data_IF_918612228832
#
_entry.id   IF_918612228832
#
_cell.length_a   1.000
_cell.length_b   1.000
_cell.length_c   1.000
_cell.angle_alpha   90.00
_cell.angle_beta   90.00
_cell.angle_gamma   90.00
#
_symmetry.space_group_name_H-M   'P 1'
#
loop_
_entity.id
_entity.type
_entity.pdbx_description
1 polymer ?
#
# COMPACT_ATOMS: atom_id res chain seq x y z
N UNK A 1 -17.41 -2.66 -24.24
CA UNK A 1 -15.66 -2.48 -24.27
C UNK A 1 -14.93 -1.46 -23.25
N UNK A 2 -15.88 -0.73 -22.74
CA UNK A 2 -15.19 0.29 -21.87
C UNK A 2 -15.24 -0.51 -20.51
N UNK A 3 -15.40 -1.48 -20.06
CA UNK A 3 -15.11 -2.01 -18.95
C UNK A 3 -14.07 -3.30 -19.27
N UNK A 4 -13.95 -3.23 -20.41
CA UNK A 4 -12.82 -4.50 -20.53
C UNK A 4 -11.42 -3.26 -20.77
N UNK A 5 -11.56 -1.69 -21.19
CA UNK A 5 -10.18 -1.16 -21.07
C UNK A 5 -10.41 -0.34 -19.75
N UNK A 6 -11.24 -0.92 -18.69
CA UNK A 6 -10.31 -0.48 -17.22
C UNK A 6 -10.22 -1.48 -16.86
N UNK A 7 -10.59 -2.70 -16.78
CA UNK A 7 -10.21 -3.85 -15.98
C UNK A 7 -9.37 -4.68 -16.24
N UNK A 8 -8.93 -4.80 -17.91
CA UNK A 8 -7.65 -5.71 -18.23
C UNK A 8 -6.22 -4.65 -17.81
N UNK A 9 -5.98 -3.31 -18.23
CA UNK A 9 -4.85 -2.77 -18.11
C UNK A 9 -5.02 -2.75 -16.36
N UNK A 10 -5.71 -2.27 -15.41
CA UNK A 10 -5.60 -2.15 -13.87
C UNK A 10 -5.47 -3.43 -13.60
N UNK A 11 -5.65 -4.86 -13.76
CA UNK A 11 -4.98 -6.43 -13.18
C UNK A 11 -3.84 -6.52 -13.48
N UNK A 12 -3.34 -5.92 -15.19
CA UNK A 12 -1.98 -5.67 -15.39
C UNK A 12 -0.90 -5.45 -14.55
N UNK A 13 -1.27 -3.97 -14.31
CA UNK A 13 -0.62 -3.00 -13.00
C UNK A 13 -0.94 -3.42 -11.95
N UNK A 14 -1.62 -4.01 -11.61
CA UNK A 14 -2.10 -4.66 -10.15
C UNK A 14 -1.09 -5.97 -9.81
N UNK A 15 -0.91 -6.67 -11.09
CA UNK A 15 0.20 -7.85 -11.03
C UNK A 15 1.41 -7.78 -11.28
N UNK A 16 1.65 -6.19 -11.67
CA UNK A 16 3.13 -5.53 -11.87
C UNK A 16 3.88 -4.98 -10.70
N UNK A 17 2.64 -4.66 -9.96
CA UNK A 17 3.11 -4.00 -8.47
C UNK A 17 3.21 -5.07 -7.70
N UNK A 18 2.34 -5.91 -7.44
CA UNK A 18 2.03 -7.04 -6.42
C UNK A 18 3.57 -7.90 -6.98
N UNK A 19 3.73 -8.28 -7.89
CA UNK A 19 5.23 -8.88 -8.17
C UNK A 19 6.47 -8.23 -7.89
N UNK A 20 6.52 -7.10 -8.42
CA UNK A 20 7.45 -6.46 -8.27
C UNK A 20 7.64 -5.89 -6.77
N UNK A 21 6.87 -5.61 -5.77
CA UNK A 21 7.02 -5.41 -4.94
C UNK A 21 7.20 -6.55 -3.71
N UNK A 22 6.37 -7.63 -3.96
CA UNK A 22 7.04 -9.35 -3.17
C UNK A 22 8.67 -9.33 -3.85
N UNK A 23 9.34 -9.19 -4.81
CA UNK A 23 10.16 -9.86 -5.48
C UNK A 23 11.70 -8.72 -5.33
N UNK A 24 11.34 -7.46 -5.05
CA UNK A 24 12.24 -6.53 -4.91
C UNK A 24 12.14 -5.49 -3.17
N UNK A 25 10.83 -5.66 -2.92
CA UNK A 25 10.90 -4.76 -2.14
C UNK A 25 10.82 -5.19 -0.32
N UNK A 26 9.81 -6.81 -0.95
CA UNK A 26 9.41 -7.48 0.82
C UNK A 26 11.33 -8.24 0.92
N UNK A 27 12.62 -8.42 -0.02
CA UNK A 27 13.39 -8.82 0.88
C UNK A 27 14.57 -7.82 1.57
N UNK A 28 14.43 -6.69 1.11
CA UNK A 28 15.05 -5.98 1.28
C UNK A 28 14.53 -5.52 2.68
N UNK A 29 13.17 -5.37 2.74
CA UNK A 29 12.46 -5.32 4.48
C UNK A 29 12.80 -6.05 5.26
N UNK A 30 12.75 -7.67 4.41
CA UNK A 30 13.10 -8.54 6.01
C UNK A 30 14.24 -8.17 6.16
N UNK A 31 15.44 -8.26 5.20
CA UNK A 31 16.80 -8.04 5.68
C UNK A 31 16.93 -6.86 6.47
N UNK A 32 16.20 -5.69 6.42
CA UNK A 32 16.33 -4.37 7.22
C UNK A 32 15.86 -5.13 9.05
N UNK A 33 14.95 -5.23 8.41
CA UNK A 33 14.51 -6.06 10.04
C UNK A 33 15.02 -7.16 10.73
N UNK A 34 16.08 -8.05 10.24
CA UNK A 34 16.73 -9.15 10.41
C UNK A 34 18.18 -8.43 11.21
N UNK A 35 18.94 -7.36 10.51
CA UNK A 35 19.84 -6.57 10.86
C UNK A 35 19.88 -5.92 12.34
N UNK A 36 17.89 -5.21 12.20
CA UNK A 36 17.63 -4.65 13.43
C UNK A 36 17.40 -5.49 14.59
N UNK A 37 16.78 -6.95 14.14
CA UNK A 37 17.23 -8.06 15.31
C UNK A 37 18.39 -8.59 15.72
N UNK A 38 19.09 -8.43 14.86
CA UNK A 38 20.52 -8.60 15.03
C UNK A 38 21.31 -8.17 16.26
N UNK A 39 21.10 -6.33 15.89
CA UNK A 39 21.95 -5.36 16.77
C UNK A 39 20.96 -5.75 18.30
N UNK A 40 19.65 -5.86 18.15
CA UNK A 40 19.09 -6.20 19.64
C UNK A 40 19.08 -7.00 20.25
N UNK A 41 19.56 -7.90 19.67
CA UNK A 41 20.27 -9.43 20.64
C UNK A 41 21.29 -9.35 20.76
N UNK A 42 22.72 -8.73 20.44
CA UNK A 42 23.95 -8.83 20.38
C UNK A 42 24.13 -7.83 21.84
N UNK A 43 23.03 -6.92 21.83
CA UNK A 43 23.78 -5.37 22.34
C UNK A 43 22.79 -5.83 23.69
N UNK A 44 22.21 -6.94 23.86
CA UNK A 44 21.15 -6.77 24.99
C UNK A 44 21.68 -7.19 26.44
N UNK A 45 23.39 -7.01 26.24
CA UNK A 45 24.12 -7.66 27.05
C UNK A 45 24.97 -6.44 27.65
N UNK A 46 24.76 -4.68 27.00
CA UNK A 46 25.59 -4.24 27.71
C UNK A 46 24.63 -3.00 28.10
N UNK A 47 24.70 -1.88 28.56
CA UNK A 47 24.58 -0.60 28.81
C UNK A 47 24.11 0.38 27.81
N UNK A 48 24.42 0.14 26.88
CA UNK A 48 24.30 0.83 25.38
C UNK A 48 22.71 0.64 24.65
N UNK A 49 22.25 -0.37 25.49
CA UNK A 49 20.85 -0.86 25.23
C UNK A 49 19.76 -0.18 24.81
N UNK A 50 19.31 0.91 25.80
CA UNK A 50 18.93 1.73 25.36
C UNK A 50 18.63 2.76 24.52
N UNK A 51 19.73 3.06 23.59
CA UNK A 51 19.75 3.68 22.69
C UNK A 51 19.92 3.11 21.17
N UNK A 52 20.34 1.96 21.04
CA UNK A 52 20.00 0.41 20.74
C UNK A 52 18.64 0.20 20.00
N UNK A 53 18.04 -0.05 21.19
CA UNK A 53 16.00 0.17 21.21
C UNK A 53 15.78 1.02 20.79
N UNK A 54 16.07 1.99 21.39
CA UNK A 54 15.49 3.26 20.33
C UNK A 54 15.90 3.80 19.28
N UNK A 55 16.78 3.72 18.52
CA UNK A 55 17.10 3.51 16.96
C UNK A 55 16.35 2.72 16.34
N UNK A 56 16.14 1.40 16.79
CA UNK A 56 15.63 0.59 16.10
C UNK A 56 14.12 0.22 16.07
N UNK A 57 13.76 0.77 16.77
CA UNK A 57 11.99 1.00 17.36
C UNK A 57 11.45 2.69 16.29
N UNK A 58 12.52 3.36 16.14
CA UNK A 58 12.11 5.03 15.13
C UNK A 58 12.23 3.98 13.90
N UNK A 59 13.95 3.53 13.53
CA UNK A 59 13.47 2.89 11.77
C UNK A 59 12.10 1.58 11.73
N UNK A 60 11.78 1.22 12.37
CA UNK A 60 10.59 0.30 12.35
C UNK A 60 9.39 0.97 12.01
N UNK A 61 9.08 2.39 12.50
CA UNK A 61 8.29 3.48 12.32
C UNK A 61 8.53 3.99 11.18
N UNK A 62 9.58 3.99 10.76
CA UNK A 62 10.05 4.74 9.48
C UNK A 62 9.54 3.85 8.69
N UNK A 63 9.89 2.79 8.60
CA UNK A 63 9.25 1.90 7.59
C UNK A 63 8.19 0.96 7.40
N UNK A 64 7.47 1.39 8.54
CA UNK A 64 5.72 1.30 8.46
C UNK A 64 5.32 2.51 7.63
N UNK A 65 5.71 3.47 8.10
CA UNK A 65 4.90 4.86 7.06
C UNK A 65 5.43 4.97 5.87
N UNK A 66 6.84 4.05 5.45
CA UNK A 66 6.68 4.25 4.17
C UNK A 66 6.88 3.56 3.13
N UNK A 67 6.23 2.17 4.09
CA UNK A 67 5.29 1.25 3.37
C UNK A 67 4.16 1.04 3.17
N UNK A 68 2.97 2.08 4.55
CA UNK A 68 1.76 2.46 3.91
C UNK A 68 1.79 3.21 2.83
N UNK A 69 2.41 4.30 3.15
CA UNK A 69 2.45 5.82 1.93
C UNK A 69 2.48 4.73 0.65
N UNK A 70 3.19 4.25 0.64
CA UNK A 70 3.62 3.49 -0.68
C UNK A 70 2.49 2.64 -1.24
N UNK A 71 1.96 1.58 -0.27
CA UNK A 71 0.53 1.04 -0.60
C UNK A 71 -0.33 1.60 -0.78
N UNK A 72 -0.86 2.80 0.39
CA UNK A 72 -2.11 3.55 -0.10
C UNK A 72 -1.81 4.58 -1.04
N UNK A 73 -1.08 4.41 -1.87
CA UNK A 73 -0.96 5.36 -3.31
C UNK A 73 -1.39 4.43 -4.18
N UNK A 74 -1.65 2.97 -3.78
CA UNK A 74 -2.18 2.16 -4.96
C UNK A 74 -3.33 2.16 -4.82
N UNK A 75 -4.16 2.15 -3.56
CA UNK A 75 -5.31 2.12 -3.31
C UNK A 75 -6.06 3.37 -3.97
N UNK A 76 -5.16 4.72 -3.55
CA UNK A 76 -5.64 5.91 -4.20
C UNK A 76 -5.54 6.10 -5.47
N UNK A 77 -5.01 5.37 -6.25
CA UNK A 77 -5.01 5.47 -7.80
C UNK A 77 -6.21 4.40 -8.36
N UNK A 78 -6.31 3.05 -7.47
CA UNK A 78 -7.40 2.05 -7.80
C UNK A 78 -8.19 3.11 -7.47
N UNK A 79 -8.92 3.83 -6.62
CA UNK A 79 -10.18 4.71 -6.77
C UNK A 79 -10.17 5.98 -7.52
N UNK A 80 -9.21 6.55 -7.39
CA UNK A 80 -9.10 7.65 -8.95
C UNK A 80 -9.38 7.29 -10.44
N UNK A 81 -8.67 5.91 -11.01
CA UNK A 81 -8.90 4.84 -12.29
C UNK A 81 -10.73 5.10 -12.26
N UNK A 82 -11.26 4.50 -11.15
CA UNK A 82 -12.40 4.32 -11.13
C UNK A 82 -13.34 5.11 -10.82
N UNK A 83 -12.73 6.74 -10.58
CA UNK A 83 -13.98 7.45 -10.33
C UNK A 83 -13.99 8.18 -12.06
N UNK A 84 -12.33 7.82 -12.67
CA UNK A 84 -12.82 8.62 -13.96
C UNK A 84 -13.67 7.46 -15.21
N UNK A 85 -13.75 6.42 -14.90
CA UNK A 85 -14.60 5.50 -15.71
C UNK A 85 -15.84 5.65 -15.15
N UNK A 86 -16.20 5.58 -14.37
CA UNK A 86 -17.55 5.57 -13.20
C UNK A 86 -18.53 7.29 -13.15
N UNK A 87 -17.90 8.17 -14.23
CA UNK A 87 -18.34 9.40 -14.55
C UNK A 87 -18.80 9.10 -15.63
N UNK A 88 -18.66 8.24 -16.30
CA UNK A 88 -18.86 8.38 -17.94
C UNK A 88 -20.79 7.60 -18.02
N UNK A 89 -21.18 8.56 -18.82
CA UNK A 89 -22.85 8.68 -19.31
C UNK A 89 -23.66 7.20 -18.99
N UNK A 90 -22.55 6.16 -19.72
CA UNK A 90 -23.02 4.53 -20.29
C UNK A 90 -22.54 3.84 -19.17
N UNK A 91 -22.68 3.99 -18.03
CA UNK A 91 -21.56 2.94 -17.11
C UNK A 91 -22.56 3.18 -15.58
N UNK A 92 -22.76 1.70 -14.73
CA UNK A 92 -23.29 1.20 -14.06
C UNK A 92 -22.04 1.48 -12.79
N UNK A 93 -21.88 3.08 -12.10
CA UNK A 93 -20.68 2.73 -11.42
C UNK A 93 -20.48 2.42 -10.23
N UNK A 94 -21.49 1.28 -9.31
CA UNK A 94 -20.87 0.41 -8.91
C UNK A 94 -20.49 -0.83 -9.08
N UNK A 95 -20.31 -0.93 -10.26
CA UNK A 95 -19.69 -2.48 -10.55
C UNK A 95 -18.57 -2.30 -10.77
N UNK A 96 -17.86 -0.62 -11.06
CA UNK A 96 -16.55 -0.59 -11.57
C UNK A 96 -15.78 -0.28 -9.89
N UNK A 97 -16.69 -0.01 -9.15
CA UNK A 97 -16.44 0.24 -7.60
C UNK A 97 -15.99 -0.99 -7.16
N UNK A 98 -16.73 -2.14 -7.23
CA UNK A 98 -16.55 -3.65 -7.00
C UNK A 98 -15.35 -4.30 -7.62
N UNK A 99 -15.52 -4.09 -8.56
CA UNK A 99 -14.24 -4.70 -9.65
C UNK A 99 -12.97 -3.87 -9.14
N UNK A 100 -13.13 -2.75 -8.98
CA UNK A 100 -11.92 -1.76 -8.44
C UNK A 100 -11.30 -2.42 -6.78
N UNK A 101 -12.58 -2.73 -6.01
CA UNK A 101 -12.17 -3.36 -4.84
C UNK A 101 -11.12 -4.62 -5.00
N UNK A 102 -11.97 -5.66 -6.00
CA UNK A 102 -11.46 -6.82 -5.60
C UNK A 102 -9.75 -6.80 -6.15
N UNK A 103 -9.41 -5.70 -7.36
CA UNK A 103 -8.17 -6.23 -7.68
C UNK A 103 -7.76 -5.17 -6.86
N UNK A 104 -7.60 -4.42 -6.02
CA UNK A 104 -7.49 -3.89 -5.31
C UNK A 104 -6.50 -4.50 -4.17
N UNK A 105 -7.96 -5.13 -3.53
CA UNK A 105 -7.53 -5.81 -2.32
C UNK A 105 -6.53 -7.14 -2.56
N UNK A 106 -7.10 -7.26 -3.85
CA UNK A 106 -6.77 -8.49 -4.45
C UNK A 106 -4.64 -8.85 -4.83
N UNK A 107 -4.45 -7.33 -5.09
CA UNK A 107 -3.09 -7.24 -5.50
C UNK A 107 -2.30 -7.32 -3.74
N UNK A 108 -3.17 -6.44 -2.84
CA UNK A 108 -2.40 -6.11 -1.22
C UNK A 108 -2.80 -7.07 -0.67
N UNK A 109 -3.42 -8.17 -1.02
CA UNK A 109 -3.55 -9.90 -0.23
C UNK A 109 -2.56 -10.24 -0.69
N UNK A 110 -2.20 -10.43 -1.92
CA UNK A 110 -1.16 -10.93 -2.53
C UNK A 110 0.42 -10.58 -2.17
N UNK A 111 0.81 -9.21 -1.69
CA UNK A 111 1.49 -8.85 -0.89
C UNK A 111 1.40 -9.36 0.67
N UNK A 112 0.42 -8.72 1.27
CA UNK A 112 0.31 -9.53 2.74
C UNK A 112 0.89 -11.10 2.89
N UNK A 113 0.23 -11.78 2.02
CA UNK A 113 0.45 -13.18 1.94
C UNK A 113 1.88 -13.68 2.39
N UNK A 114 2.82 -12.43 1.45
CA UNK A 114 4.26 -12.96 1.23
C UNK A 114 5.02 -12.26 1.98
N UNK A 115 4.49 -11.59 2.86
CA UNK A 115 4.73 -11.01 4.03
C UNK A 115 5.27 -11.72 5.03
N UNK A 116 6.81 -11.73 5.49
CA UNK A 116 7.03 -12.43 6.85
C UNK A 116 7.05 -11.60 7.74
N UNK A 117 5.78 -12.24 8.91
CA UNK A 117 5.15 -11.90 9.94
C UNK A 117 6.50 -11.62 11.55
N UNK A 118 7.36 -10.34 11.36
CA UNK A 118 8.03 -9.36 12.07
C UNK A 118 7.59 -8.70 13.00
N UNK A 119 7.00 -9.09 13.53
CA UNK A 119 5.42 -8.45 14.77
C UNK A 119 4.64 -7.23 14.23
N UNK A 120 4.02 -6.79 15.02
CA UNK A 120 2.64 -6.06 14.83
C UNK A 120 2.70 -5.10 13.78
N UNK A 121 3.58 -4.45 13.76
CA UNK A 121 3.84 -2.97 13.08
C UNK A 121 3.96 -3.43 11.24
N UNK A 122 4.36 -4.83 11.11
CA UNK A 122 4.78 -5.42 10.08
C UNK A 122 3.48 -5.68 9.50
N UNK A 123 2.38 -5.85 10.25
CA UNK A 123 1.03 -6.40 9.54
C UNK A 123 0.17 -4.70 9.32
N UNK A 124 0.44 -4.17 9.98
CA UNK A 124 -0.72 -2.83 10.34
C UNK A 124 -0.50 -1.75 8.82
N UNK A 125 0.57 -1.69 8.44
CA UNK A 125 0.93 -1.10 6.93
C UNK A 125 -0.06 -1.33 5.78
N UNK A 126 0.06 -2.75 6.09
CA UNK A 126 -0.64 -3.69 4.75
C UNK A 126 -2.33 -3.48 5.29
N UNK A 127 -2.36 -3.66 6.36
CA UNK A 127 -4.07 -3.48 7.29
C UNK A 127 -4.47 -1.85 6.94
N UNK A 128 -3.85 -1.13 7.18
CA UNK A 128 -3.83 0.32 7.02
C UNK A 128 -4.21 0.52 5.38
N UNK A 129 -3.22 0.41 4.15
CA UNK A 129 -3.35 0.44 2.66
C UNK A 129 -5.05 -0.08 2.51
N UNK A 130 -4.82 -1.34 2.87
CA UNK A 130 -6.60 -1.81 2.39
C UNK A 130 -7.36 -1.18 2.94
N UNK A 131 -7.57 -0.69 4.41
CA UNK A 131 -8.52 0.35 4.69
C UNK A 131 -8.67 1.76 3.78
N UNK A 132 -7.64 2.16 3.68
CA UNK A 132 -7.19 3.50 2.76
C UNK A 132 -8.24 3.50 1.94
N UNK A 133 -8.11 2.31 1.18
CA UNK A 133 -9.10 2.21 -0.23
C UNK A 133 -10.38 2.49 -0.54
N UNK A 134 -10.86 1.65 0.72
CA UNK A 134 -12.31 2.22 1.48
C UNK A 134 -12.35 3.14 1.51
N UNK A 135 -11.42 4.49 2.77
CA UNK A 135 -11.86 5.52 3.13
C UNK A 135 -11.43 6.59 1.63
N UNK A 136 -10.49 6.46 1.09
CA UNK A 136 -10.82 7.06 -0.50
C UNK A 136 -11.98 6.84 -1.49
N UNK A 137 -12.38 5.72 -0.98
CA UNK A 137 -13.71 5.60 -2.21
C UNK A 137 -14.84 6.80 -1.83
N UNK A 138 -14.99 6.64 -0.55
CA UNK A 138 -16.28 6.98 0.26
C UNK A 138 -16.13 8.50 0.30
N UNK A 139 -14.50 8.92 0.40
CA UNK A 139 -14.42 10.68 0.95
C UNK A 139 -13.34 10.88 -0.06
N UNK A 140 -12.89 10.64 -1.41
CA UNK A 140 -11.72 11.30 -2.39
C UNK A 140 -11.29 12.71 -1.88
N UNK A 141 -11.94 13.54 -1.02
CA UNK A 141 -11.32 14.39 -1.32
C UNK A 141 -10.19 14.53 0.19
N UNK A 142 -9.71 13.62 0.91
CA UNK A 142 -8.74 13.05 1.40
C UNK A 142 -7.63 12.58 1.00
N UNK A 143 -7.36 12.15 -0.37
CA UNK A 143 -6.58 12.12 -1.14
C UNK A 143 -5.78 13.33 -1.66
N UNK A 144 -6.70 14.65 -1.51
CA UNK A 144 -6.25 15.70 -2.20
C UNK A 144 -4.93 16.39 -1.23
N UNK A 145 -4.42 16.10 -0.10
CA UNK A 145 -3.64 16.73 1.12
C UNK A 145 -2.36 15.86 0.63
N UNK A 146 -2.62 14.16 0.89
CA UNK A 146 -1.50 13.54 0.65
C UNK A 146 -1.05 13.04 -0.46
N UNK A 147 -1.66 12.86 -1.57
CA UNK A 147 -1.86 12.06 -3.05
C UNK A 147 -2.10 13.12 -4.00
N UNK A 148 -1.89 14.86 -3.77
CA UNK A 148 -2.07 15.58 -5.31
C UNK A 148 -1.36 15.30 -6.42
N UNK A 149 -0.38 14.48 -6.06
CA UNK A 149 0.61 13.91 -7.29
C UNK A 149 -0.22 13.40 -8.24
N UNK A 150 -0.61 12.16 -7.12
CA UNK A 150 -1.26 10.98 -8.42
C UNK A 150 -2.22 11.58 -8.33
N UNK A 151 -3.30 12.72 -8.07
CA UNK A 151 -4.49 13.09 -8.66
C UNK A 151 -4.42 14.04 -10.10
N UNK A 152 -3.30 15.06 -9.87
CA UNK A 152 -2.84 15.54 -11.24
C UNK A 152 -2.21 14.69 -12.54
N UNK A 153 -1.61 13.42 -11.79
CA UNK A 153 -0.85 12.44 -12.88
C UNK A 153 -2.19 11.66 -13.34
N UNK A 154 -3.12 11.53 -12.63
CA UNK A 154 -4.42 10.72 -13.32
C UNK A 154 -5.74 11.58 -14.29
N UNK A 155 -5.12 13.08 -13.61
CA UNK A 155 -5.99 13.86 -14.26
C UNK A 155 -7.63 13.84 -13.82
N UNK A 156 -7.62 13.41 -12.66
CA UNK A 156 -9.25 13.58 -12.22
C UNK A 156 -9.22 14.80 -11.18
N UNK A 157 -10.48 15.66 -11.49
CA UNK A 157 -10.79 16.45 -10.48
C UNK A 157 -11.72 16.36 -9.47
N UNK A 158 -11.32 16.50 -7.99
CA UNK A 158 -11.78 15.62 -6.79
C UNK A 158 -12.58 17.16 -6.53
#
# INVERSE_FOLDING_TARGET
MLYIKFALPFALWAWVLSSSYARYILPRISSVYGLLKGLESKEAHSASSFHVRGTSFLVKIVMLFSQMYALAAWSAYSVLRTMRFARLPETRGWIYYLTAFIICEGALGVIARKEEYNGFLSILHSIMAMGAFVIFAFNPHLMGSMYSWLIRLVGVEL
#
